data_IF_092444638512
#
_entry.id   IF_092444638512
#
_cell.length_a   1.000
_cell.length_b   1.000
_cell.length_c   1.000
_cell.angle_alpha   90.00
_cell.angle_beta   90.00
_cell.angle_gamma   90.00
#
_symmetry.space_group_name_H-M   'P 1'
#
loop_
_entity.id
_entity.type
_entity.pdbx_description
1 polymer ?
#
# COMPACT_ATOMS: atom_id res chain seq x y z
N UNK A 1 -35.59 -32.06 -2.15
CA UNK A 1 -34.39 -31.91 -1.98
C UNK A 1 -33.99 -32.42 -3.59
N UNK A 2 -33.43 -31.45 -4.03
CA UNK A 2 -32.67 -31.28 -5.97
C UNK A 2 -31.06 -30.84 -5.77
N UNK A 3 -30.80 -32.05 -5.96
CA UNK A 3 -28.60 -31.72 -6.17
C UNK A 3 -28.92 -31.21 -7.77
N UNK A 4 -28.07 -30.34 -7.60
CA UNK A 4 -27.24 -29.27 -9.03
C UNK A 4 -26.19 -29.67 -8.97
N UNK A 5 -25.76 -30.30 -10.15
CA UNK A 5 -24.32 -30.42 -10.05
C UNK A 5 -23.80 -29.65 -11.10
N UNK A 6 -22.86 -29.19 -11.33
CA UNK A 6 -22.53 -28.27 -12.25
C UNK A 6 -21.13 -28.82 -12.66
N UNK A 7 -21.42 -28.93 -13.95
CA UNK A 7 -19.92 -29.65 -14.84
C UNK A 7 -19.29 -28.52 -15.05
N UNK A 8 -17.97 -28.73 -14.85
CA UNK A 8 -16.79 -27.77 -15.24
C UNK A 8 -16.19 -27.71 -16.71
N UNK A 9 -16.37 -26.97 -17.54
CA UNK A 9 -15.72 -27.30 -19.15
C UNK A 9 -14.36 -27.06 -19.10
N UNK A 10 -13.19 -28.13 -19.25
CA UNK A 10 -11.79 -27.45 -19.64
C UNK A 10 -11.78 -27.50 -21.08
N UNK A 11 -11.63 -25.94 -21.04
CA UNK A 11 -10.70 -26.01 -22.67
C UNK A 11 -9.34 -25.74 -22.85
N UNK A 12 -8.54 -26.89 -22.98
CA UNK A 12 -7.22 -27.10 -23.08
C UNK A 12 -6.98 -26.28 -24.64
N UNK A 13 -6.35 -25.26 -24.89
CA UNK A 13 -6.06 -24.43 -25.95
C UNK A 13 -4.43 -25.03 -25.88
N UNK A 14 -3.96 -25.32 -27.08
CA UNK A 14 -2.83 -25.96 -27.28
C UNK A 14 -2.18 -25.05 -28.62
N UNK A 15 -1.29 -24.23 -28.31
CA UNK A 15 -0.57 -23.33 -29.19
C UNK A 15 0.84 -24.13 -29.78
N UNK A 16 0.82 -23.95 -31.04
CA UNK A 16 2.36 -24.55 -31.65
C UNK A 16 3.01 -23.46 -32.08
N UNK A 17 4.50 -23.90 -31.66
CA UNK A 17 5.81 -23.49 -31.77
C UNK A 17 6.10 -23.41 -32.85
N UNK A 18 6.23 -22.43 -34.02
CA UNK A 18 7.08 -22.63 -35.15
C UNK A 18 8.20 -21.77 -34.86
N UNK A 19 9.30 -22.71 -35.11
CA UNK A 19 11.32 -22.34 -34.84
C UNK A 19 10.89 -22.52 -36.70
N UNK A 20 11.49 -21.63 -36.98
CA UNK A 20 12.41 -21.13 -38.07
C UNK A 20 13.98 -20.34 -37.81
N UNK A 21 14.76 -21.22 -38.10
CA UNK A 21 16.27 -21.19 -37.76
C UNK A 21 16.68 -21.04 -39.90
N UNK A 22 17.10 -19.81 -39.87
CA UNK A 22 17.33 -19.29 -41.08
C UNK A 22 19.40 -18.85 -40.37
N UNK A 23 19.82 -19.49 -41.19
CA UNK A 23 21.75 -19.34 -40.90
C UNK A 23 22.29 -18.61 -42.15
N UNK A 24 22.83 -17.24 -41.99
CA UNK A 24 23.75 -16.99 -43.12
C UNK A 24 24.68 -16.27 -42.45
N UNK A 25 25.81 -15.99 -43.01
CA UNK A 25 27.03 -15.33 -42.55
C UNK A 25 27.27 -14.18 -43.00
N UNK A 26 28.21 -13.27 -41.92
CA UNK A 26 29.77 -12.72 -42.65
C UNK A 26 29.23 -11.29 -43.16
N UNK A 27 29.78 -9.88 -42.55
CA UNK A 27 31.04 -9.24 -42.92
C UNK A 27 30.52 -7.50 -41.85
N UNK A 28 31.63 -7.62 -41.03
CA UNK A 28 32.39 -6.45 -40.76
C UNK A 28 31.61 -5.31 -41.23
N UNK A 29 31.17 -4.15 -40.47
CA UNK A 29 32.02 -2.66 -40.12
C UNK A 29 30.97 -2.26 -38.77
N UNK A 30 31.78 -1.69 -37.77
CA UNK A 30 31.59 -1.25 -36.85
C UNK A 30 30.51 0.17 -37.21
N UNK A 31 29.82 0.33 -36.19
CA UNK A 31 29.04 1.84 -35.92
C UNK A 31 28.21 1.49 -34.74
N UNK A 32 28.98 2.17 -33.09
CA UNK A 32 27.96 2.25 -32.15
C UNK A 32 26.99 2.75 -32.04
N UNK A 33 25.86 1.86 -31.85
CA UNK A 33 24.36 2.87 -31.25
C UNK A 33 24.19 2.19 -30.02
N UNK A 34 23.90 2.84 -29.15
CA UNK A 34 23.71 2.70 -27.59
C UNK A 34 22.28 2.86 -27.77
N UNK A 35 21.95 1.70 -27.80
CA UNK A 35 19.95 1.73 -27.31
C UNK A 35 19.86 1.92 -25.90
N UNK A 36 19.66 3.19 -25.32
CA UNK A 36 19.32 3.57 -24.16
C UNK A 36 18.13 2.45 -23.51
N UNK A 37 18.69 1.22 -22.96
CA UNK A 37 17.56 0.35 -21.84
C UNK A 37 17.38 2.05 -21.04
N UNK A 38 15.94 2.58 -21.21
CA UNK A 38 15.43 3.43 -20.47
C UNK A 38 14.70 2.41 -18.86
N UNK A 39 15.33 2.08 -18.48
CA UNK A 39 14.93 1.57 -16.94
C UNK A 39 14.25 2.72 -16.94
N UNK A 40 13.52 2.89 -16.53
CA UNK A 40 12.78 3.69 -15.42
C UNK A 40 12.19 3.67 -14.47
N UNK A 41 13.08 3.15 -13.26
CA UNK A 41 12.76 2.47 -12.37
C UNK A 41 12.14 4.18 -11.52
N UNK A 42 10.78 4.39 -11.53
CA UNK A 42 10.17 5.04 -10.96
C UNK A 42 10.67 4.69 -9.49
N UNK A 43 11.73 6.05 -9.44
CA UNK A 43 11.34 6.32 -7.76
C UNK A 43 10.41 6.41 -7.27
N UNK A 44 10.18 5.67 -5.97
CA UNK A 44 8.88 6.46 -4.97
C UNK A 44 8.62 7.60 -4.52
N UNK A 45 8.41 8.63 -4.57
CA UNK A 45 7.87 9.97 -3.92
C UNK A 45 8.25 9.71 -2.72
N UNK A 46 9.16 10.23 -2.14
CA UNK A 46 9.82 10.32 -0.72
C UNK A 46 9.21 11.31 0.13
N UNK A 47 7.99 11.45 0.84
CA UNK A 47 8.25 12.82 1.74
C UNK A 47 9.27 12.90 2.66
N UNK A 48 10.13 14.08 2.61
CA UNK A 48 11.04 13.83 2.93
C UNK A 48 10.69 14.93 4.75
N UNK A 49 9.67 14.84 4.84
CA UNK A 49 8.99 15.58 6.03
C UNK A 49 8.43 14.76 7.15
N UNK A 50 7.85 14.30 8.10
CA UNK A 50 6.96 13.76 8.89
C UNK A 50 6.19 14.10 9.23
N UNK A 51 4.77 14.06 8.63
CA UNK A 51 3.68 14.77 8.56
C UNK A 51 3.53 14.66 9.98
N UNK A 52 3.03 15.39 11.19
CA UNK A 52 2.70 15.50 12.49
C UNK A 52 1.28 16.16 12.79
N UNK A 53 0.20 15.21 13.41
CA UNK A 53 -0.78 15.72 14.07
C UNK A 53 -1.55 15.05 15.41
N UNK A 54 -2.24 15.71 16.40
CA UNK A 54 -2.84 14.74 17.23
C UNK A 54 -4.08 14.15 16.53
N UNK A 55 -4.75 13.34 17.57
CA UNK A 55 -5.86 12.35 17.10
C UNK A 55 -7.02 13.65 17.08
N UNK A 56 -7.05 14.89 17.54
CA UNK A 56 -7.79 15.56 17.40
C UNK A 56 -7.96 16.79 15.91
N UNK A 57 -6.94 16.73 15.54
CA UNK A 57 -6.80 17.54 14.40
C UNK A 57 -7.28 16.39 12.93
N UNK A 58 -8.79 16.75 13.15
CA UNK A 58 -9.82 16.01 12.09
C UNK A 58 -9.78 16.83 10.90
N UNK A 59 -10.03 16.03 9.73
CA UNK A 59 -9.82 16.72 8.11
C UNK A 59 -8.51 17.06 7.66
N UNK A 60 -7.47 16.57 8.64
CA UNK A 60 -5.98 16.70 8.22
C UNK A 60 -5.60 15.99 6.62
N UNK A 61 -5.26 16.70 5.68
CA UNK A 61 -4.46 16.30 4.76
C UNK A 61 -3.47 15.75 4.88
N UNK A 62 -3.12 14.14 4.71
CA UNK A 62 -1.77 13.19 4.99
C UNK A 62 -1.05 13.57 4.07
N UNK A 63 -2.00 13.59 2.84
CA UNK A 63 -1.07 13.45 1.38
C UNK A 63 -1.85 13.52 0.03
N UNK A 64 -1.14 14.66 -0.78
CA UNK A 64 -1.91 14.43 -2.17
C UNK A 64 -0.87 14.56 -3.37
N UNK A 65 -0.45 13.68 -3.57
CA UNK A 65 -0.18 13.02 -5.26
C UNK A 65 -0.38 12.39 -5.83
N UNK A 66 0.44 12.27 -6.89
CA UNK A 66 -0.06 11.01 -8.25
C UNK A 66 -1.56 10.72 -8.35
N UNK A 67 -2.26 12.00 -7.91
CA UNK A 67 -3.83 11.96 -8.19
C UNK A 67 -4.38 10.29 -7.07
N UNK A 68 -4.06 10.66 -5.47
CA UNK A 68 -4.34 10.00 -4.43
C UNK A 68 -4.04 11.47 -3.46
N UNK A 69 -5.48 11.34 -2.83
CA UNK A 69 -5.57 12.29 -1.60
C UNK A 69 -5.21 11.45 -0.18
N UNK A 70 -5.26 10.95 0.46
CA UNK A 70 -5.02 10.47 1.83
C UNK A 70 -5.29 11.99 3.06
N UNK A 71 -6.90 12.05 3.59
CA UNK A 71 -7.23 12.29 4.65
C UNK A 71 -7.24 11.70 6.01
N UNK A 72 -6.89 12.19 7.35
CA UNK A 72 -7.18 11.79 8.50
C UNK A 72 -8.56 12.59 9.20
N UNK A 73 -9.33 11.55 9.36
CA UNK A 73 -11.06 12.07 10.05
C UNK A 73 -11.57 11.69 10.87
N UNK A 74 -10.00 11.45 12.11
CA UNK A 74 -10.51 11.50 13.44
C UNK A 74 -10.31 9.90 14.02
N UNK A 75 -10.54 10.01 15.45
CA UNK A 75 -10.19 8.63 15.86
C UNK A 75 -11.41 8.07 17.02
N UNK A 76 -11.32 6.87 16.53
CA UNK A 76 -12.92 6.31 17.35
C UNK A 76 -11.60 5.01 17.98
N UNK A 77 -13.11 4.76 19.08
CA UNK A 77 -12.55 4.34 20.10
C UNK A 77 -14.01 2.94 20.78
N UNK A 78 -13.42 1.90 20.53
CA UNK A 78 -14.47 0.89 20.88
C UNK A 78 -13.70 0.06 22.22
N UNK A 79 -14.55 -0.93 22.89
CA UNK A 79 -13.87 -2.00 23.64
C UNK A 79 -12.57 -2.90 23.19
N UNK A 80 -12.58 -2.85 21.62
CA UNK A 80 -11.68 -3.81 21.11
C UNK A 80 -10.63 -2.81 20.49
N UNK A 81 -10.58 -2.18 20.16
CA UNK A 81 -9.58 -1.27 18.93
C UNK A 81 -9.85 0.45 19.26
N UNK A 82 -8.64 1.03 19.28
CA UNK A 82 -8.60 2.38 18.49
C UNK A 82 -8.50 2.52 17.06
N UNK A 83 -9.34 3.38 16.16
CA UNK A 83 -9.53 2.81 15.20
C UNK A 83 -9.59 4.80 14.34
N UNK A 84 -7.94 5.03 13.87
CA UNK A 84 -7.72 6.11 13.42
C UNK A 84 -8.33 6.13 11.69
N UNK A 85 -9.52 6.83 11.50
CA UNK A 85 -10.33 6.70 10.24
C UNK A 85 -9.78 7.81 9.23
N UNK A 86 -9.53 7.19 8.42
CA UNK A 86 -8.97 7.50 6.98
C UNK A 86 -10.19 8.00 5.83
N UNK A 87 -9.79 9.07 4.44
CA UNK A 87 -10.82 8.85 3.52
C UNK A 87 -9.90 8.71 2.45
N UNK A 88 -9.86 8.11 1.43
CA UNK A 88 -8.84 7.94 0.06
C UNK A 88 -9.86 9.17 -0.57
N UNK A 89 -9.05 9.40 -2.15
CA UNK A 89 -9.84 10.14 -2.97
C UNK A 89 -8.73 9.44 -3.94
N UNK A 90 -8.78 8.79 -5.22
CA UNK A 90 -8.53 8.31 -6.09
C UNK A 90 -8.92 8.95 -7.47
N UNK A 91 -8.18 10.10 -8.09
CA UNK A 91 -8.49 10.26 -9.42
C UNK A 91 -7.90 9.83 -10.45
N UNK A 92 -7.21 8.70 -10.18
CA UNK A 92 -6.21 8.14 -11.30
C UNK A 92 -7.01 6.67 -11.90
N UNK A 93 -7.00 6.37 -13.03
CA UNK A 93 -7.24 5.18 -13.73
C UNK A 93 -6.39 4.02 -12.96
N UNK A 94 -6.13 3.84 -11.62
CA UNK A 94 -4.68 2.77 -11.11
C UNK A 94 -5.58 2.50 -10.05
N UNK A 95 -5.48 1.00 -9.42
CA UNK A 95 -5.77 1.11 -8.59
C UNK A 95 -4.41 0.31 -7.65
N UNK A 96 -4.65 1.02 -6.24
CA UNK A 96 -3.80 1.23 -5.01
C UNK A 96 -3.96 0.65 -4.05
N UNK A 97 -2.76 0.22 -2.98
CA UNK A 97 -3.16 -0.15 -1.85
C UNK A 97 -2.61 0.64 -0.82
N UNK A 98 -2.56 1.08 0.12
CA UNK A 98 -2.60 1.83 1.60
C UNK A 98 -2.12 1.00 2.29
N UNK A 99 -0.86 0.53 2.89
CA UNK A 99 -0.11 -0.31 4.06
C UNK A 99 0.19 0.98 4.88
N UNK A 100 0.58 0.57 5.97
CA UNK A 100 1.46 1.27 7.21
C UNK A 100 2.71 -0.37 7.32
N UNK A 101 3.90 0.14 7.17
CA UNK A 101 5.22 0.09 7.39
C UNK A 101 6.04 0.85 8.17
N UNK A 102 6.85 0.02 9.17
CA UNK A 102 7.64 0.34 10.62
C UNK A 102 7.40 0.50 11.29
N UNK A 103 5.93 0.64 11.60
CA UNK A 103 5.36 1.42 12.81
C UNK A 103 5.63 0.88 13.84
N UNK A 104 5.24 2.09 14.96
CA UNK A 104 6.22 1.65 16.45
C UNK A 104 4.50 2.63 16.86
N UNK A 105 4.27 2.23 18.36
CA UNK A 105 3.43 2.84 19.24
C UNK A 105 4.21 3.22 20.24
N UNK A 106 4.56 3.68 21.60
CA UNK A 106 5.51 4.51 22.37
C UNK A 106 6.39 3.99 22.34
N UNK A 107 7.27 3.79 21.17
CA UNK A 107 8.51 3.24 20.41
C UNK A 107 8.66 1.68 20.52
N UNK A 108 7.55 1.11 20.90
CA UNK A 108 7.58 -0.85 20.40
C UNK A 108 6.97 -0.83 19.12
N UNK A 109 8.13 -1.52 18.58
CA UNK A 109 7.81 -1.59 17.32
C UNK A 109 7.15 -2.83 16.61
N UNK A 110 5.68 -2.42 15.77
CA UNK A 110 5.08 -3.35 15.13
C UNK A 110 5.84 -3.91 14.25
N UNK A 111 5.60 -5.35 14.81
CA UNK A 111 6.81 -6.68 14.34
C UNK A 111 5.65 -8.16 14.41
N UNK A 112 6.72 -9.19 13.90
CA UNK A 112 5.13 -10.56 14.30
C UNK A 112 5.12 -11.20 15.55
N UNK A 113 5.87 -10.37 16.39
CA UNK A 113 5.19 -10.90 18.06
C UNK A 113 4.52 -9.85 18.24
N UNK A 114 4.38 -8.52 17.64
CA UNK A 114 3.51 -7.66 18.02
C UNK A 114 2.79 -6.65 16.77
N UNK A 115 1.79 -7.44 16.62
CA UNK A 115 0.91 -6.94 15.96
C UNK A 115 0.12 -5.90 16.40
N UNK A 116 0.77 -4.40 16.50
CA UNK A 116 0.00 -3.43 17.21
C UNK A 116 -0.64 -2.75 16.27
N UNK A 117 -0.34 -2.48 14.98
CA UNK A 117 -0.89 -1.90 14.10
C UNK A 117 -0.96 -2.63 12.94
N UNK A 118 -2.76 -2.36 12.29
CA UNK A 118 -3.06 -3.47 11.16
C UNK A 118 -3.66 -1.75 10.29
N UNK A 119 -3.46 -1.75 8.70
CA UNK A 119 -3.75 -0.96 7.75
C UNK A 119 -3.30 -2.04 6.83
N UNK A 120 -4.27 -2.22 5.94
CA UNK A 120 -4.47 -2.65 4.56
C UNK A 120 -5.97 -2.33 3.94
N UNK A 121 -5.67 -1.13 3.32
CA UNK A 121 -6.46 -1.01 2.03
C UNK A 121 -7.10 -0.99 0.98
N UNK A 122 -7.53 -1.38 -0.01
CA UNK A 122 -7.85 -0.96 -1.37
C UNK A 122 -8.59 0.33 -1.74
N UNK A 123 -7.71 1.01 -2.73
CA UNK A 123 -8.16 2.30 -3.03
C UNK A 123 -8.38 2.11 -5.09
N UNK A 124 -9.69 1.51 -4.90
CA UNK A 124 -10.11 1.10 -6.55
C UNK A 124 -9.73 2.94 -7.27
N UNK A 125 -9.82 2.53 -8.53
CA UNK A 125 -9.23 3.49 -9.85
C UNK A 125 -10.69 4.21 -9.98
N UNK A 126 -10.40 6.11 -9.78
CA UNK A 126 -11.53 7.06 -10.32
C UNK A 126 -12.45 6.66 -8.78
N UNK A 127 -12.29 6.04 -7.86
CA UNK A 127 -12.98 6.55 -6.61
C UNK A 127 -12.87 7.04 -5.45
N UNK A 128 -13.99 7.08 -4.97
CA UNK A 128 -13.71 7.71 -3.41
C UNK A 128 -13.76 6.32 -2.00
N UNK A 129 -12.86 6.32 -1.26
CA UNK A 129 -13.48 5.26 -0.20
C UNK A 129 -12.65 5.65 0.90
N UNK A 130 -13.50 5.04 2.07
CA UNK A 130 -12.94 5.11 4.12
C UNK A 130 -11.63 3.54 3.98
N UNK A 131 -10.77 4.17 5.06
CA UNK A 131 -10.10 3.20 5.51
C UNK A 131 -9.74 3.68 7.01
N UNK A 132 -8.55 2.88 7.50
CA UNK A 132 -8.32 2.51 8.13
C UNK A 132 -6.99 2.51 9.28
N UNK A 133 -6.45 3.19 10.45
CA UNK A 133 -5.76 2.17 11.20
C UNK A 133 -6.39 2.07 12.20
N UNK A 134 -5.87 0.62 12.44
CA UNK A 134 -6.32 0.09 13.77
C UNK A 134 -5.13 -0.26 14.89
N UNK A 135 -5.33 -0.27 16.13
CA UNK A 135 -4.63 -0.38 17.02
C UNK A 135 -5.55 -1.26 17.77
N UNK A 136 -5.22 -2.75 18.04
CA UNK A 136 -6.20 -3.58 18.51
C UNK A 136 -5.89 -3.86 19.93
N UNK A 137 -6.47 -3.43 21.27
CA UNK A 137 -6.41 -3.37 22.56
C UNK A 137 -5.56 -4.88 23.20
N UNK A 138 -6.25 -5.81 22.72
CA UNK A 138 -5.76 -6.59 23.37
C UNK A 138 -3.94 -7.03 22.62
N UNK A 139 -3.87 -6.05 21.02
CA UNK A 139 -2.38 -6.70 20.79
C UNK A 139 -1.79 -5.44 21.92
N UNK A 140 -2.15 -4.49 21.53
CA UNK A 140 -1.41 -3.18 22.62
C UNK A 140 -1.17 -3.60 24.14
N UNK A 141 -1.94 -4.60 24.73
CA UNK A 141 -1.61 -4.97 25.98
C UNK A 141 -0.88 -5.69 26.37
N UNK A 142 -0.78 -7.01 25.26
CA UNK A 142 0.26 -8.29 24.72
C UNK A 142 1.67 -7.41 24.89
N UNK A 143 1.75 -6.25 24.28
CA UNK A 143 3.00 -5.45 24.30
C UNK A 143 3.08 -4.55 25.57
N UNK A 144 2.46 -4.47 26.19
CA UNK A 144 2.63 -3.86 27.74
C UNK A 144 2.21 -2.23 27.23
N UNK A 145 1.26 -1.94 26.36
CA UNK A 145 1.01 -0.68 26.09
C UNK A 145 -0.76 -0.42 26.92
N UNK A 146 -0.65 -0.02 27.54
CA UNK A 146 -1.93 0.18 28.77
C UNK A 146 -2.55 1.41 27.90
N UNK A 147 -2.29 2.35 27.60
CA UNK A 147 -2.84 3.85 26.35
C UNK A 147 -1.85 4.19 25.07
N UNK A 148 -2.17 3.90 24.07
CA UNK A 148 -1.03 4.53 22.98
C UNK A 148 -1.43 6.43 23.21
N UNK A 149 -0.34 6.38 22.88
CA UNK A 149 0.60 8.37 23.55
C UNK A 149 1.26 7.87 21.70
N UNK A 150 1.53 7.76 21.13
CA UNK A 150 2.24 8.05 20.19
C UNK A 150 2.17 7.03 18.97
N UNK A 151 1.82 7.42 17.92
CA UNK A 151 2.12 6.30 16.70
C UNK A 151 3.13 6.86 15.89
N UNK A 152 3.75 6.40 15.48
CA UNK A 152 4.50 6.68 14.45
C UNK A 152 4.79 5.67 13.25
N UNK A 153 4.79 5.66 11.99
CA UNK A 153 4.68 4.59 10.67
C UNK A 153 5.04 5.36 9.84
N UNK A 154 5.28 4.42 8.37
CA UNK A 154 4.88 5.30 6.88
C UNK A 154 3.51 4.22 6.61
N UNK A 155 2.67 5.35 5.90
CA UNK A 155 1.40 5.07 5.12
C UNK A 155 2.09 5.13 3.78
N UNK A 156 2.48 3.77 3.55
CA UNK A 156 2.99 3.46 1.80
C UNK A 156 1.79 3.67 0.94
N UNK A 157 1.96 4.63 -0.19
CA UNK A 157 0.65 3.99 -1.19
C UNK A 157 1.58 3.07 -2.38
N UNK A 158 0.85 1.80 -2.74
CA UNK A 158 1.20 1.14 -3.49
C UNK A 158 0.85 0.63 -4.33
N UNK A 159 1.61 0.51 -5.91
CA UNK A 159 0.60 -0.10 -6.98
C UNK A 159 1.21 -1.30 -7.69
N UNK A 160 0.15 -2.40 -8.05
CA UNK A 160 0.90 -4.06 -8.54
C UNK A 160 2.05 -4.84 -7.76
N UNK A 161 1.44 -4.53 -6.85
CA UNK A 161 2.25 -5.04 -4.84
C UNK A 161 3.50 -4.42 -5.27
N UNK A 162 4.21 -4.34 -6.11
CA UNK A 162 6.03 -4.07 -6.03
C UNK A 162 6.49 -2.33 -5.88
N UNK A 163 5.53 -1.63 -6.69
CA UNK A 163 5.56 -0.55 -7.10
C UNK A 163 5.01 0.48 -5.85
N UNK A 164 5.76 0.82 -4.96
CA UNK A 164 5.90 1.77 -3.53
C UNK A 164 5.55 3.61 -4.74
N UNK A 165 4.40 3.65 -4.82
CA UNK A 165 4.06 5.39 -5.51
C UNK A 165 4.68 6.59 -4.44
N UNK A 166 4.12 6.40 -3.47
CA UNK A 166 4.56 7.74 -1.91
C UNK A 166 4.86 6.70 -1.01
N UNK A 167 5.66 7.15 0.03
CA UNK A 167 6.39 7.01 1.16
C UNK A 167 6.17 7.63 2.28
N UNK A 168 4.91 8.17 3.07
CA UNK A 168 4.39 9.44 3.91
C UNK A 168 4.92 9.09 5.36
N UNK A 169 5.50 9.70 5.75
CA UNK A 169 6.00 9.21 7.15
C UNK A 169 5.32 10.27 8.39
N UNK A 170 4.32 9.31 9.09
CA UNK A 170 3.45 10.09 9.72
C UNK A 170 3.98 9.59 11.55
N UNK A 171 3.63 10.88 12.23
CA UNK A 171 3.70 11.05 13.62
C UNK A 171 1.97 11.47 14.52
N UNK A 172 1.63 10.28 14.84
CA UNK A 172 0.31 11.00 15.75
C UNK A 172 0.16 10.52 17.08
N UNK A 173 -0.01 12.10 17.39
CA UNK A 173 -0.33 11.80 19.38
C UNK A 173 -1.72 11.89 19.55
N UNK A 174 -1.74 10.97 20.98
CA UNK A 174 -3.27 10.57 21.44
C UNK A 174 -3.78 11.85 22.32
N UNK A 175 -4.69 12.07 22.31
CA UNK A 175 -4.96 13.18 23.50
C UNK A 175 -6.19 12.44 24.06
#
# INVERSE_FOLDING_TARGET
MKKKVFTVAVSLLTILLLVACGNNKKSTDTSSSEIPKTSSSQKAEQSSKTIEFSTTAIDTVIYEGKGVTLTYKGLEKDDYEYTLKLAYKNTSNKEYEVQTRNGKVNNISNNDNHKIIICSDTLKASATSEGSIKLPINALEAASITKPKVLECNLEVIYDITETVAKIPIKVTFE
#
